data_IF_334852921124
#
_entry.id   IF_334852921124
#
_cell.length_a   1.000
_cell.length_b   1.000
_cell.length_c   1.000
_cell.angle_alpha   90.00
_cell.angle_beta   90.00
_cell.angle_gamma   90.00
#
_symmetry.space_group_name_H-M   'P 1'
#
loop_
_entity.id
_entity.type
_entity.pdbx_description
1 polymer ?
#
# COMPACT_ATOMS: atom_id res chain seq x y z
N UNK A 1 -15.89 0.16 -22.62
CA UNK A 1 -15.16 -0.20 -21.27
C UNK A 1 -14.05 -1.55 -21.38
N UNK A 2 -12.47 -1.43 -21.33
CA UNK A 2 -11.87 -2.14 -21.02
C UNK A 2 -11.92 -2.89 -19.93
N UNK A 3 -12.75 -4.04 -18.94
CA UNK A 3 -11.68 -4.14 -17.94
C UNK A 3 -9.76 -4.26 -17.81
N UNK A 4 -9.77 -3.00 -16.54
CA UNK A 4 -8.88 -3.53 -15.76
C UNK A 4 -8.53 -5.04 -15.21
N UNK A 5 -8.34 -5.66 -15.82
CA UNK A 5 -7.38 -7.07 -15.28
C UNK A 5 -6.11 -6.50 -15.07
N UNK A 6 -6.09 -6.39 -13.61
CA UNK A 6 -4.81 -6.19 -12.63
C UNK A 6 -4.51 -7.86 -12.71
N UNK A 7 -3.57 -8.34 -13.29
CA UNK A 7 -3.31 -9.66 -13.03
C UNK A 7 -3.10 -10.28 -11.88
N UNK A 8 -3.64 -10.95 -11.32
CA UNK A 8 -3.80 -11.54 -9.79
C UNK A 8 -2.31 -12.48 -9.98
N UNK A 9 -1.62 -12.01 -9.12
CA UNK A 9 -0.13 -12.17 -9.30
C UNK A 9 0.84 -10.73 -9.28
N UNK A 10 0.24 -9.39 -9.67
CA UNK A 10 1.19 -8.43 -9.80
C UNK A 10 1.32 -7.95 -8.34
N UNK A 11 2.00 -8.23 -6.92
CA UNK A 11 1.96 -7.42 -5.92
C UNK A 11 2.12 -6.20 -6.03
N UNK A 12 1.46 -5.42 -5.14
CA UNK A 12 1.13 -3.84 -4.75
C UNK A 12 2.33 -3.46 -4.74
N UNK A 13 2.65 -2.02 -5.92
CA UNK A 13 3.72 -1.75 -5.75
C UNK A 13 4.11 -0.58 -5.14
N UNK A 14 5.34 -0.91 -4.66
CA UNK A 14 5.72 -0.05 -3.14
C UNK A 14 5.06 1.79 -3.37
N UNK A 15 4.37 2.20 -4.78
CA UNK A 15 4.09 3.33 -5.06
C UNK A 15 2.45 3.28 -4.67
N UNK A 16 1.54 2.13 -5.05
CA UNK A 16 -0.13 2.25 -4.68
C UNK A 16 -0.04 2.06 -3.31
N UNK A 17 1.03 0.96 -2.55
CA UNK A 17 0.57 1.15 -1.23
C UNK A 17 0.81 2.28 -0.56
N UNK A 18 1.85 2.83 -0.70
CA UNK A 18 2.30 4.35 -0.40
C UNK A 18 0.67 5.37 -0.39
N UNK A 19 0.29 5.14 -1.41
CA UNK A 19 -1.39 6.06 -2.26
C UNK A 19 -2.44 5.93 -0.98
N UNK A 20 -2.24 4.00 -0.68
CA UNK A 20 -2.98 4.26 0.13
C UNK A 20 -3.17 4.71 1.44
N UNK A 21 -1.75 4.59 1.74
CA UNK A 21 -1.69 5.18 3.28
C UNK A 21 -1.87 6.85 3.51
N UNK A 22 -1.37 7.43 2.04
CA UNK A 22 -2.08 8.57 2.08
C UNK A 22 -3.39 9.12 2.11
N UNK A 23 -4.10 8.18 1.67
CA UNK A 23 -5.75 8.09 1.45
C UNK A 23 -6.38 8.01 2.21
N UNK A 24 -5.61 7.10 3.56
CA UNK A 24 -6.17 6.66 4.95
C UNK A 24 -5.83 7.84 5.73
N UNK A 25 -5.25 8.87 5.67
CA UNK A 25 -4.63 9.91 6.53
C UNK A 25 -5.57 11.75 6.43
N UNK A 26 -6.14 11.23 5.05
CA UNK A 26 -6.69 12.04 4.16
C UNK A 26 -8.08 11.88 4.82
N UNK A 27 -8.64 11.10 4.93
CA UNK A 27 -9.90 10.60 5.37
C UNK A 27 -10.08 10.55 6.79
N UNK A 28 -8.67 10.47 8.05
CA UNK A 28 -8.79 10.34 9.04
C UNK A 28 -8.60 11.84 9.82
N UNK A 29 -8.63 12.88 8.86
CA UNK A 29 -8.68 14.34 9.61
C UNK A 29 -7.41 14.75 10.35
N UNK A 30 -6.35 13.88 10.54
CA UNK A 30 -5.55 14.20 11.13
C UNK A 30 -5.20 13.16 12.38
N UNK A 31 -5.82 12.21 12.55
CA UNK A 31 -5.43 11.00 13.63
C UNK A 31 -6.69 10.12 13.33
N UNK A 32 -5.66 8.91 12.88
CA UNK A 32 -6.73 7.42 13.11
C UNK A 32 -6.89 6.91 14.26
N UNK A 33 -7.96 6.60 14.04
CA UNK A 33 -9.09 5.71 15.03
C UNK A 33 -8.15 4.59 15.06
N UNK A 34 -8.57 3.44 15.85
CA UNK A 34 -7.75 1.83 16.42
C UNK A 34 -7.64 0.94 15.05
N UNK A 35 -9.12 0.98 14.29
CA UNK A 35 -9.46 0.51 13.19
C UNK A 35 -8.87 0.75 12.06
N UNK A 36 -8.27 1.94 12.04
CA UNK A 36 -7.65 2.60 11.26
C UNK A 36 -6.19 2.61 11.02
N UNK A 37 -5.96 2.47 12.50
CA UNK A 37 -4.27 2.08 12.87
C UNK A 37 -3.86 0.89 12.41
N UNK A 38 -5.04 -0.37 13.03
CA UNK A 38 -4.29 -1.74 12.04
C UNK A 38 -4.11 -2.08 10.61
N UNK A 39 -5.00 -1.15 10.06
CA UNK A 39 -5.51 -0.47 8.83
C UNK A 39 -3.95 -0.02 7.81
N UNK A 40 -3.50 0.89 8.87
CA UNK A 40 -1.96 1.76 8.51
C UNK A 40 -1.12 0.67 8.78
N UNK A 41 -0.75 -0.01 10.00
CA UNK A 41 0.12 -1.23 10.36
C UNK A 41 0.19 -2.24 9.40
N UNK A 42 -1.09 -2.79 8.49
CA UNK A 42 -0.78 -4.04 7.36
C UNK A 42 0.17 -3.02 6.42
N UNK A 43 -0.72 -2.04 5.98
CA UNK A 43 -0.48 -1.01 4.86
C UNK A 43 1.06 -0.51 4.75
N UNK A 44 1.89 -0.41 6.17
CA UNK A 44 3.56 -0.09 6.58
C UNK A 44 3.70 -1.32 5.94
N UNK A 45 3.54 -2.94 6.75
CA UNK A 45 4.22 -4.02 6.49
C UNK A 45 4.36 -4.48 4.91
N UNK A 46 3.25 -4.39 4.05
CA UNK A 46 3.54 -4.59 2.96
C UNK A 46 4.04 -3.38 1.82
N UNK A 47 3.98 -2.79 2.45
CA UNK A 47 4.81 -1.29 1.75
C UNK A 47 6.65 -1.51 2.06
N UNK A 48 6.77 -2.03 2.72
CA UNK A 48 8.01 -2.69 3.34
C UNK A 48 8.33 -3.12 2.59
N UNK A 49 7.84 -4.80 2.79
CA UNK A 49 8.17 -5.93 1.41
C UNK A 49 8.18 -5.62 0.19
N UNK A 50 7.31 -4.64 -0.18
CA UNK A 50 7.57 -4.02 -1.73
C UNK A 50 8.89 -3.38 -1.86
N UNK A 51 9.11 -2.53 -1.11
CA UNK A 51 10.51 -1.85 -0.79
C UNK A 51 11.70 -3.19 -1.08
N UNK A 52 11.76 -3.79 -0.31
CA UNK A 52 12.58 -5.07 -0.47
C UNK A 52 12.45 -5.84 -1.22
N UNK A 53 11.28 -6.23 -1.83
CA UNK A 53 11.54 -6.76 -3.66
C UNK A 53 11.81 -5.64 -4.26
N UNK A 54 11.40 -4.61 -4.63
CA UNK A 54 12.23 -4.14 -5.89
C UNK A 54 13.80 -3.72 -5.43
N UNK A 55 14.24 -3.46 -4.30
CA UNK A 55 15.54 -3.66 -4.13
C UNK A 55 16.66 -4.79 -4.48
N UNK A 56 15.73 -5.88 -4.27
CA UNK A 56 16.49 -7.47 -5.13
C UNK A 56 16.68 -7.43 -5.86
N UNK A 57 15.59 -6.81 -7.03
CA UNK A 57 15.65 -7.08 -8.60
C UNK A 57 16.32 -6.32 -9.27
N UNK A 58 16.83 -5.37 -8.71
CA UNK A 58 17.69 -4.23 -8.77
C UNK A 58 19.29 -4.25 -8.56
N UNK A 59 19.86 -5.17 -7.94
CA UNK A 59 21.23 -5.55 -7.72
C UNK A 59 21.74 -6.84 -8.56
#
# INVERSE_FOLDING_TARGET
MSPDLTPPGSVRSAAEVNEQIRALWLRAGGSLSAQEREEYEMLVVEWAAAIRGRVVEAA
#
